data_IF_159868042763
#
_entry.id   IF_159868042763
#
_cell.length_a   1.000
_cell.length_b   1.000
_cell.length_c   1.000
_cell.angle_alpha   90.00
_cell.angle_beta   90.00
_cell.angle_gamma   90.00
#
_symmetry.space_group_name_H-M   'P 1'
#
loop_
_entity.id
_entity.type
_entity.pdbx_description
1 polymer ?
#
# COMPACT_ATOMS: atom_id res chain seq x y z
N UNK A 1 -17.50 -0.69 -4.52
CA UNK A 1 -18.10 -1.99 -5.42
C UNK A 1 -18.91 -2.14 -5.83
N UNK A 2 -20.24 -2.01 -4.91
CA UNK A 2 -21.63 -2.40 -5.30
C UNK A 2 -21.90 -1.34 -6.47
N UNK A 3 -21.67 -0.13 -6.66
CA UNK A 3 -21.33 0.85 -7.76
C UNK A 3 -20.79 0.41 -8.88
N UNK A 4 -19.42 0.54 -8.68
CA UNK A 4 -17.90 0.04 -9.77
C UNK A 4 -18.47 -1.18 -10.48
N UNK A 5 -18.95 -1.93 -9.28
CA UNK A 5 -18.60 -3.53 -10.01
C UNK A 5 -20.37 -4.63 -9.93
N UNK A 6 -20.61 -4.36 -9.29
CA UNK A 6 -21.68 -5.05 -9.40
C UNK A 6 -22.95 -4.02 -10.21
N UNK A 7 -22.94 -2.81 -10.51
CA UNK A 7 -23.96 -2.07 -11.26
C UNK A 7 -25.13 -1.73 -9.93
N UNK A 8 -24.47 -1.75 -8.93
CA UNK A 8 -25.85 -1.14 -7.15
C UNK A 8 -26.19 -2.72 -7.10
N UNK A 9 -26.06 -3.87 -8.14
CA UNK A 9 -26.65 -5.42 -7.56
C UNK A 9 -26.12 -5.60 -6.01
N UNK A 10 -26.51 -6.80 -5.59
CA UNK A 10 -26.11 -7.00 -4.55
C UNK A 10 -25.21 -8.11 -4.67
N UNK A 11 -24.34 -8.49 -3.53
CA UNK A 11 -23.07 -10.02 -3.83
C UNK A 11 -23.87 -10.90 -3.98
N UNK A 12 -23.23 -12.02 -4.56
CA UNK A 12 -23.75 -13.69 -4.73
C UNK A 12 -23.83 -14.12 -3.53
N UNK A 13 -24.59 -14.98 -3.07
CA UNK A 13 -25.27 -15.60 -1.46
C UNK A 13 -23.71 -16.18 -1.10
N UNK A 14 -23.09 -16.83 -1.91
CA UNK A 14 -22.00 -17.56 -1.63
C UNK A 14 -20.74 -16.18 -1.00
N UNK A 15 -20.42 -15.04 -1.11
CA UNK A 15 -19.88 -13.90 -0.90
C UNK A 15 -19.72 -14.09 0.68
N UNK A 16 -18.36 -14.96 1.20
CA UNK A 16 -18.00 -14.61 2.32
C UNK A 16 -17.52 -13.31 2.85
N UNK A 17 -18.21 -12.55 3.55
CA UNK A 17 -17.61 -11.19 3.43
C UNK A 17 -17.06 -10.88 5.04
N UNK A 18 -15.90 -10.75 4.85
CA UNK A 18 -14.33 -10.33 5.89
C UNK A 18 -13.96 -9.18 6.91
N UNK A 19 -14.13 -9.09 7.67
CA UNK A 19 -14.05 -7.85 8.40
C UNK A 19 -12.53 -7.10 8.11
N UNK A 20 -11.54 -7.81 8.00
CA UNK A 20 -10.16 -7.11 7.17
C UNK A 20 -9.19 -7.90 6.32
N UNK A 21 -8.35 -8.02 6.14
CA UNK A 21 -7.38 -8.51 5.09
C UNK A 21 -6.96 -9.82 5.66
N UNK A 22 -6.14 -9.60 6.66
CA UNK A 22 -5.90 -11.35 7.56
C UNK A 22 -7.40 -12.12 7.33
N UNK A 23 -8.37 -11.70 8.38
CA UNK A 23 -9.98 -12.47 8.33
C UNK A 23 -10.04 -12.75 6.44
N UNK A 24 -9.53 -12.56 5.84
CA UNK A 24 -9.27 -13.01 4.23
C UNK A 24 -8.86 -14.08 3.97
N UNK A 25 -7.04 -14.00 4.48
CA UNK A 25 -6.22 -14.69 4.63
C UNK A 25 -7.07 -15.97 5.16
N UNK A 26 -6.98 -15.69 6.39
CA UNK A 26 -7.39 -16.84 6.97
C UNK A 26 -8.48 -17.71 6.56
N UNK A 27 -9.66 -17.10 6.20
CA UNK A 27 -10.86 -17.97 5.43
C UNK A 27 -10.23 -18.52 4.10
N UNK A 28 -9.47 -17.75 3.36
CA UNK A 28 -8.91 -18.38 2.12
C UNK A 28 -8.08 -19.96 2.59
N UNK A 29 -7.58 -19.78 4.23
CA UNK A 29 -6.56 -21.15 4.13
C UNK A 29 -7.60 -22.25 4.23
N UNK A 30 -8.62 -21.96 4.74
CA UNK A 30 -9.56 -23.20 5.48
C UNK A 30 -10.67 -23.49 4.51
N UNK A 31 -10.48 -23.04 3.44
CA UNK A 31 -11.82 -22.93 2.36
C UNK A 31 -11.31 -23.38 0.67
N UNK A 32 -11.39 -24.53 0.61
CA UNK A 32 -10.91 -25.28 -0.86
C UNK A 32 -12.12 -24.56 -2.13
N UNK A 33 -10.61 -24.17 -2.76
CA UNK A 33 -11.14 -23.14 -4.00
C UNK A 33 -11.34 -21.69 -3.49
N UNK A 34 -11.05 -21.48 -2.32
CA UNK A 34 -11.41 -20.05 -1.66
C UNK A 34 -10.65 -19.36 -2.57
N UNK A 35 -11.25 -17.75 -2.93
CA UNK A 35 -10.61 -16.98 -3.65
C UNK A 35 -10.75 -15.52 -3.08
N UNK A 36 -10.06 -14.53 -2.79
CA UNK A 36 -10.22 -13.52 -2.55
C UNK A 36 -9.16 -11.97 -2.50
N UNK A 37 -9.37 -10.94 -1.91
CA UNK A 37 -8.42 -9.85 -2.47
C UNK A 37 -7.63 -9.17 -0.92
N UNK A 38 -6.54 -9.32 -0.76
CA UNK A 38 -5.67 -8.99 0.27
C UNK A 38 -4.66 -7.93 0.34
N UNK A 39 -3.93 -7.37 0.84
CA UNK A 39 -2.78 -6.54 0.93
C UNK A 39 -1.48 -7.36 1.05
N UNK A 40 -0.74 -6.86 0.51
CA UNK A 40 0.47 -8.36 0.32
C UNK A 40 1.47 -8.32 1.45
N UNK A 41 1.26 -7.77 2.22
CA UNK A 41 2.15 -7.88 3.78
C UNK A 41 1.06 -8.98 4.55
N UNK A 42 -0.21 -9.02 4.46
CA UNK A 42 -1.24 -10.46 5.16
C UNK A 42 -0.27 -11.73 4.28
N UNK A 43 0.21 -11.65 3.30
CA UNK A 43 0.84 -13.27 2.48
C UNK A 43 1.18 -14.25 3.91
N UNK A 44 0.62 -15.44 3.97
CA UNK A 44 1.28 -16.29 4.59
C UNK A 44 1.91 -17.89 3.77
N UNK A 45 2.44 -18.90 4.23
CA UNK A 45 2.52 -19.70 3.45
C UNK A 45 1.19 -20.79 3.31
N UNK A 46 0.12 -20.77 3.95
CA UNK A 46 -1.17 -20.77 4.09
C UNK A 46 -2.02 -20.64 2.61
N UNK A 47 -1.14 -19.41 1.95
CA UNK A 47 -2.29 -19.04 0.25
C UNK A 47 -1.01 -18.66 -0.22
N UNK A 48 -1.41 -18.88 -1.61
CA UNK A 48 -0.75 -18.55 -2.99
C UNK A 48 -1.26 -17.07 -3.56
N UNK A 49 -0.63 -16.17 -3.63
CA UNK A 49 -0.97 -15.08 -4.99
C UNK A 49 -0.53 -15.59 -6.30
N UNK A 50 -1.72 -14.84 -7.22
CA UNK A 50 -1.66 -14.82 -8.54
C UNK A 50 -1.26 -14.05 -9.16
N UNK A 51 -0.75 -14.31 -10.11
CA UNK A 51 -0.03 -13.09 -11.35
C UNK A 51 -1.35 -12.47 -12.03
N UNK A 52 -1.14 -11.63 -12.37
CA UNK A 52 -2.05 -10.93 -13.26
C UNK A 52 -1.83 -10.13 -13.99
N UNK A 53 -2.65 -10.35 -15.69
CA UNK A 53 -2.54 -9.61 -16.64
C UNK A 53 -3.24 -8.23 -16.58
N UNK A 54 -3.20 -6.89 -17.01
CA UNK A 54 -3.74 -5.75 -16.84
C UNK A 54 -4.94 -5.70 -18.18
N UNK A 55 -5.06 -7.15 -19.61
CA UNK A 55 -5.94 -6.96 -20.19
C UNK A 55 -5.93 -8.74 -20.34
N UNK A 56 -7.00 -8.87 -21.29
CA UNK A 56 -7.08 -10.50 -21.42
C UNK A 56 -6.16 -10.83 -22.35
N UNK A 57 -5.93 -11.84 -22.41
CA UNK A 57 -4.69 -11.85 -23.14
C UNK A 57 -3.10 -11.67 -23.12
N UNK A 58 -3.21 -10.43 -21.94
CA UNK A 58 -1.55 -10.50 -21.81
C UNK A 58 -0.62 -11.11 -20.63
N UNK A 59 0.40 -10.47 -20.69
CA UNK A 59 1.38 -11.25 -20.10
C UNK A 59 1.08 -11.29 -18.59
N UNK A 60 1.22 -12.45 -17.85
CA UNK A 60 0.76 -12.26 -16.54
C UNK A 60 2.13 -11.77 -15.90
N UNK A 61 1.85 -10.79 -14.84
CA UNK A 61 2.82 -10.38 -13.77
C UNK A 61 3.05 -10.51 -12.48
N UNK A 62 3.93 -11.21 -11.81
CA UNK A 62 3.94 -11.16 -10.39
C UNK A 62 3.68 -10.42 -9.74
N UNK A 63 3.68 -10.77 -7.91
CA UNK A 63 3.27 -9.03 -7.41
C UNK A 63 4.54 -9.03 -6.62
N UNK A 64 5.52 -8.84 -7.18
CA UNK A 64 6.78 -9.02 -6.65
C UNK A 64 7.41 -7.28 -6.26
N UNK A 65 8.45 -6.33 -5.81
CA UNK A 65 8.90 -5.54 -5.21
C UNK A 65 9.33 -4.54 -6.57
N UNK A 66 10.15 -5.26 -8.02
CA UNK A 66 10.64 -5.02 -8.70
C UNK A 66 9.63 -4.39 -9.91
N UNK A 67 8.30 -5.07 -9.91
CA UNK A 67 7.09 -5.27 -10.58
C UNK A 67 6.10 -4.00 -10.01
N UNK A 68 5.91 -4.02 -8.73
CA UNK A 68 5.22 -3.00 -8.12
C UNK A 68 5.76 -1.72 -7.93
N UNK A 69 6.94 -1.50 -7.99
CA UNK A 69 7.89 0.14 -8.17
C UNK A 69 7.84 0.54 -9.33
N UNK A 70 8.12 -0.31 -10.49
CA UNK A 70 7.86 -0.01 -11.82
C UNK A 70 6.97 0.71 -12.36
N UNK A 71 5.89 -0.14 -11.99
CA UNK A 71 4.26 0.26 -12.12
C UNK A 71 3.64 -1.00 -12.70
N UNK A 72 4.48 -2.20 -13.14
CA UNK A 72 4.14 -3.28 -14.39
C UNK A 72 3.12 -4.08 -13.52
N UNK A 73 2.85 -4.22 -12.31
CA UNK A 73 1.96 -5.26 -11.47
C UNK A 73 0.20 -4.03 -11.87
N UNK A 74 -0.47 -4.56 -11.95
CA UNK A 74 -1.79 -3.85 -12.60
C UNK A 74 -2.29 -3.21 -10.88
N UNK A 75 -2.03 -3.66 -9.95
CA UNK A 75 -3.07 -4.07 -9.18
C UNK A 75 -1.97 -2.87 -7.72
N UNK A 76 -0.75 -2.67 -8.15
CA UNK A 76 0.46 -1.75 -7.21
C UNK A 76 -0.49 -0.45 -6.77
N UNK A 77 -0.25 0.08 -5.38
CA UNK A 77 -0.51 1.52 -4.97
C UNK A 77 -0.24 1.81 -3.97
N UNK A 78 -0.15 3.42 -3.94
CA UNK A 78 0.67 4.06 -2.69
C UNK A 78 -0.26 3.85 -1.40
N UNK A 79 0.10 3.96 0.23
CA UNK A 79 -0.90 4.17 0.95
C UNK A 79 -0.37 5.29 1.58
N UNK A 80 -1.85 5.98 1.34
CA UNK A 80 -1.72 7.34 2.07
C UNK A 80 -2.00 7.75 2.93
N UNK A 81 -0.49 8.46 4.43
CA UNK A 81 -1.30 9.22 5.24
C UNK A 81 -1.95 10.57 4.75
N UNK A 82 -2.68 10.91 5.24
CA UNK A 82 -3.70 12.53 4.65
C UNK A 82 -3.39 13.24 6.06
N UNK A 83 -2.77 14.24 5.63
CA UNK A 83 -2.34 14.98 6.53
C UNK A 83 -3.54 16.43 6.35
N UNK A 84 -4.41 16.92 7.70
CA UNK A 84 -4.59 18.67 7.42
C UNK A 84 -3.77 20.07 7.32
N UNK A 85 -3.14 20.14 6.40
CA UNK A 85 -2.25 20.90 6.39
C UNK A 85 -2.67 22.28 5.93
N UNK A 86 -3.16 23.35 6.45
CA UNK A 86 -3.02 24.53 6.17
C UNK A 86 -2.88 24.92 4.94
N UNK A 87 -2.83 25.68 3.95
CA UNK A 87 -2.60 26.32 2.93
C UNK A 87 -1.27 27.29 3.12
N UNK A 88 0.19 27.54 2.84
CA UNK A 88 0.56 28.48 3.01
C UNK A 88 1.77 28.70 4.31
N UNK A 89 0.74 27.47 5.34
CA UNK A 89 1.56 27.35 6.74
C UNK A 89 2.45 25.90 6.61
N UNK A 90 3.37 26.07 7.52
CA UNK A 90 4.02 24.85 7.55
C UNK A 90 3.56 23.69 8.39
N UNK A 91 3.25 22.49 8.52
CA UNK A 91 2.91 21.40 9.60
C UNK A 91 2.82 21.39 11.01
N UNK A 92 2.51 20.97 11.87
CA UNK A 92 2.49 21.24 13.72
C UNK A 92 3.68 20.44 13.65
N UNK A 93 4.68 21.06 14.33
CA UNK A 93 5.84 20.44 14.58
C UNK A 93 5.77 18.69 14.83
N UNK A 94 4.66 18.36 15.61
CA UNK A 94 4.64 16.59 16.19
C UNK A 94 4.17 15.96 14.91
N UNK A 95 3.72 16.81 14.00
CA UNK A 95 3.16 16.33 12.50
C UNK A 95 4.85 15.78 12.03
N UNK A 96 5.37 17.27 11.44
CA UNK A 96 6.34 17.02 10.49
C UNK A 96 7.08 16.30 10.97
N UNK A 97 8.19 16.12 12.56
CA UNK A 97 8.43 14.90 12.82
C UNK A 97 7.76 13.53 12.58
N UNK A 98 6.90 12.91 13.07
CA UNK A 98 5.56 11.96 12.78
C UNK A 98 5.95 11.38 11.15
N UNK A 99 5.92 12.62 10.10
CA UNK A 99 6.48 12.36 8.70
C UNK A 99 7.65 12.42 8.60
N UNK A 100 8.61 12.56 8.95
CA UNK A 100 9.87 12.45 9.15
C UNK A 100 10.58 11.52 9.44
N UNK A 101 9.71 10.85 10.40
CA UNK A 101 9.88 9.31 10.49
C UNK A 101 9.39 8.41 10.13
N UNK A 102 8.08 8.32 9.25
CA UNK A 102 7.61 7.35 8.65
C UNK A 102 8.61 7.66 7.42
N UNK A 103 9.03 8.40 6.53
CA UNK A 103 9.80 9.01 5.06
C UNK A 103 11.35 8.30 5.75
N UNK A 104 11.66 8.32 6.57
CA UNK A 104 12.95 7.71 7.43
C UNK A 104 13.65 6.43 6.73
N UNK A 105 14.96 6.22 6.91
CA UNK A 105 15.24 4.85 6.73
C UNK A 105 15.04 4.10 7.91
N UNK A 106 14.59 4.52 9.16
CA UNK A 106 14.01 3.44 10.00
C UNK A 106 12.20 3.46 10.05
N UNK A 107 12.02 4.18 9.81
CA UNK A 107 10.71 4.33 9.09
C UNK A 107 10.36 3.07 8.10
N UNK A 108 11.35 3.13 7.12
CA UNK A 108 11.00 2.14 6.05
C UNK A 108 11.73 0.87 6.29
N UNK A 109 12.71 1.13 7.28
CA UNK A 109 12.85 -0.78 7.50
C UNK A 109 11.58 -0.98 8.08
N UNK A 110 10.80 -0.59 9.33
CA UNK A 110 9.37 -0.87 9.48
C UNK A 110 8.64 -1.41 8.25
N UNK A 111 8.08 -0.43 7.51
CA UNK A 111 7.67 -1.45 6.28
C UNK A 111 7.76 -2.08 5.54
N UNK A 112 9.12 -2.47 5.44
CA UNK A 112 10.05 -3.80 5.16
C UNK A 112 9.36 -5.23 5.86
N UNK A 113 9.80 -5.01 7.16
CA UNK A 113 9.54 -5.74 8.50
C UNK A 113 7.76 -6.04 8.47
N UNK A 114 6.89 -5.05 8.13
CA UNK A 114 5.45 -5.62 8.03
C UNK A 114 5.41 -6.61 6.62
N UNK A 115 6.21 -6.32 5.81
CA UNK A 115 5.67 -7.07 4.04
C UNK A 115 5.58 -5.91 3.14
N UNK A 116 5.85 -4.43 3.75
CA UNK A 116 4.95 -3.65 2.12
C UNK A 116 6.89 -3.32 1.51
N UNK A 117 6.18 -2.77 0.60
CA UNK A 117 7.14 -2.28 -0.51
C UNK A 117 7.85 -1.29 0.01
N UNK A 118 8.98 -0.81 0.33
CA UNK A 118 9.36 0.65 0.61
C UNK A 118 9.54 1.69 -0.30
N UNK A 119 9.48 3.22 -0.02
CA UNK A 119 9.17 3.92 -1.15
C UNK A 119 10.82 4.23 -2.01
N UNK A 120 10.80 4.54 -2.71
CA UNK A 120 12.37 5.07 -3.66
C UNK A 120 12.50 6.58 -2.99
N UNK A 121 13.50 6.29 -3.29
CA UNK A 121 14.79 7.71 -2.27
C UNK A 121 13.69 8.89 -3.45
N UNK A 122 13.52 8.43 -4.75
CA UNK A 122 12.89 9.98 -5.17
C UNK A 122 11.56 10.31 -4.52
N UNK A 123 11.12 9.44 -4.17
CA UNK A 123 9.59 9.64 -3.80
C UNK A 123 9.69 10.19 -2.34
N UNK A 124 10.37 9.42 -1.71
CA UNK A 124 10.38 10.31 -0.20
C UNK A 124 11.16 11.82 -0.20
N UNK A 125 11.85 12.04 -1.42
CA UNK A 125 12.35 13.35 -1.91
C UNK A 125 11.59 14.41 -1.89
N UNK A 126 11.15 14.30 -2.68
CA UNK A 126 9.78 14.95 -3.55
C UNK A 126 8.43 15.50 -2.38
N UNK A 127 8.37 14.04 -1.08
CA UNK A 127 7.04 14.35 -0.58
C UNK A 127 8.03 15.36 0.58
N UNK A 128 9.19 15.49 1.10
CA UNK A 128 9.91 16.25 1.71
C UNK A 128 9.42 17.69 1.19
N UNK A 129 9.58 17.45 0.37
CA UNK A 129 9.90 18.94 -0.30
C UNK A 129 8.64 19.36 -1.11
N UNK A 130 7.52 18.42 -1.39
CA UNK A 130 6.20 19.09 -1.38
C UNK A 130 5.77 19.62 -0.15
N UNK A 131 5.93 19.15 1.13
CA UNK A 131 5.94 18.98 2.18
C UNK A 131 6.70 20.50 3.23
N UNK A 132 7.52 21.06 2.58
CA UNK A 132 8.66 21.95 2.99
C UNK A 132 9.36 21.23 4.34
N UNK A 133 9.77 20.14 4.55
CA UNK A 133 10.44 19.42 5.40
C UNK A 133 11.68 18.92 4.39
N UNK A 134 12.87 18.83 5.55
CA UNK A 134 14.11 17.74 5.04
C UNK A 134 14.12 16.58 5.75
N UNK A 135 15.12 15.94 5.09
CA UNK A 135 15.78 14.57 6.04
C UNK A 135 16.38 15.38 7.75
N UNK A 136 15.71 14.38 8.70
CA UNK A 136 16.36 14.69 10.06
C UNK A 136 17.84 14.39 10.05
N UNK A 137 18.08 15.73 9.88
CA UNK A 137 19.99 15.99 10.36
C UNK A 137 20.65 17.00 9.54
N UNK A 138 19.70 17.49 8.22
CA UNK A 138 19.96 18.80 8.05
C UNK A 138 18.72 19.92 8.52
N UNK A 139 19.79 20.43 9.43
CA UNK A 139 19.20 21.32 9.83
C UNK A 139 20.16 22.56 8.45
N UNK A 140 19.06 23.31 8.02
CA UNK A 140 19.31 24.17 7.27
C UNK A 140 20.49 25.33 7.71
N UNK A 141 21.70 25.51 7.65
CA UNK A 141 22.32 26.17 8.20
C UNK A 141 22.03 27.78 7.36
N UNK A 142 21.38 28.70 8.46
CA UNK A 142 21.61 30.38 8.11
C UNK A 142 22.21 30.58 7.68
#
# INVERSE_FOLDING_TARGET
FKEEALCKGDFKPNVNEQPGSASVVQSISSSLNGIGYSGIGYKTASVKTVALAKKEGGEFIEDNEANALNGTYPLSRFLYVYVNKAPNKPLAPLEAEFVKLVLSQAGQQVVVKDGYIPLPAKVVDKTLADLGLSHAGNVAKK
#
